data_IF_360096465461
#
_entry.id   IF_360096465461
#
_cell.length_a   1.000
_cell.length_b   1.000
_cell.length_c   1.000
_cell.angle_alpha   90.00
_cell.angle_beta   90.00
_cell.angle_gamma   90.00
#
_symmetry.space_group_name_H-M   'P 1'
#
loop_
_entity.id
_entity.type
_entity.pdbx_description
1 polymer ?
#
# COMPACT_ATOMS: atom_id res chain seq x y z
N UNK A 1 -22.98 -45.29 38.09
CA UNK A 1 -22.90 -44.15 37.84
C UNK A 1 -22.39 -43.38 36.90
N UNK A 2 -22.45 -43.07 35.80
CA UNK A 2 -21.68 -42.27 34.40
C UNK A 2 -21.75 -41.06 34.04
N UNK A 3 -20.65 -40.32 34.76
CA UNK A 3 -20.70 -38.72 34.68
C UNK A 3 -20.43 -38.22 32.95
N UNK A 4 -21.34 -37.93 32.52
CA UNK A 4 -21.25 -37.14 31.34
C UNK A 4 -20.48 -35.46 31.52
N UNK A 5 -19.09 -35.57 30.64
CA UNK A 5 -18.99 -34.17 30.50
C UNK A 5 -19.45 -33.42 29.23
N UNK A 6 -20.28 -32.75 29.62
CA UNK A 6 -20.47 -31.61 28.87
C UNK A 6 -19.66 -30.67 28.56
N UNK A 7 -18.64 -30.69 26.99
CA UNK A 7 -17.82 -30.12 26.49
C UNK A 7 -18.21 -28.99 25.93
N UNK A 8 -18.85 -27.88 26.46
CA UNK A 8 -19.08 -26.79 25.58
C UNK A 8 -18.01 -26.19 24.87
N UNK A 9 -18.14 -25.94 23.47
CA UNK A 9 -17.23 -25.71 22.82
C UNK A 9 -17.93 -24.40 22.73
N UNK A 10 -16.80 -23.39 23.26
CA UNK A 10 -17.02 -21.82 23.23
C UNK A 10 -16.54 -21.93 21.53
N UNK A 11 -17.47 -21.46 20.23
CA UNK A 11 -17.10 -20.83 19.40
C UNK A 11 -17.40 -19.46 19.66
N UNK A 12 -15.61 -19.14 19.24
CA UNK A 12 -15.21 -17.89 18.75
C UNK A 12 -16.01 -17.71 17.24
N UNK A 13 -17.07 -16.79 17.55
CA UNK A 13 -17.77 -16.15 16.24
C UNK A 13 -16.57 -15.15 16.22
N UNK A 14 -15.85 -15.32 14.71
CA UNK A 14 -14.88 -14.32 14.51
C UNK A 14 -16.34 -13.55 13.42
N UNK A 15 -16.68 -12.08 14.31
CA UNK A 15 -16.89 -10.89 13.50
C UNK A 15 -16.40 -10.50 12.65
N UNK A 16 -16.63 -10.89 10.89
CA UNK A 16 -16.28 -10.56 10.16
C UNK A 16 -16.49 -8.76 10.55
N UNK A 17 -15.24 -8.26 9.65
CA UNK A 17 -15.64 -6.70 9.07
C UNK A 17 -16.47 -6.37 8.88
N UNK A 18 -17.12 -5.48 9.52
CA UNK A 18 -18.85 -5.08 9.30
C UNK A 18 -18.47 -3.30 7.99
N UNK A 19 -18.78 -3.75 6.28
CA UNK A 19 -18.32 -2.64 5.75
C UNK A 19 -20.05 -2.46 5.25
N UNK A 20 -20.02 -0.95 5.23
CA UNK A 20 -20.90 0.01 4.77
C UNK A 20 -21.05 0.81 3.62
N UNK A 21 -21.65 1.23 2.43
CA UNK A 21 -21.40 2.38 1.68
C UNK A 21 -22.05 3.30 1.93
N UNK A 22 -21.33 4.56 2.60
CA UNK A 22 -21.29 5.81 2.55
C UNK A 22 -20.97 6.95 1.83
N UNK A 23 -20.61 6.99 0.76
CA UNK A 23 -19.72 7.45 -0.29
C UNK A 23 -19.80 8.86 0.20
N UNK A 24 -18.13 9.71 0.33
CA UNK A 24 -18.03 11.37 0.35
C UNK A 24 -17.37 11.45 -1.19
N UNK A 25 -16.84 10.72 -1.85
CA UNK A 25 -16.72 10.42 -3.42
C UNK A 25 -17.57 10.39 -4.21
N UNK A 26 -18.73 10.80 -5.08
CA UNK A 26 -19.53 9.79 -5.60
C UNK A 26 -19.28 10.32 -7.35
N UNK A 27 -18.54 11.29 -7.77
CA UNK A 27 -17.57 10.86 -9.40
C UNK A 27 -17.22 9.64 -10.09
N UNK A 28 -17.84 9.29 -10.78
CA UNK A 28 -16.86 8.27 -11.82
C UNK A 28 -16.79 6.99 -11.07
N UNK A 29 -18.31 6.82 -9.70
CA UNK A 29 -18.00 5.62 -8.88
C UNK A 29 -18.97 4.29 -9.55
N UNK A 30 -17.51 2.77 -9.39
CA UNK A 30 -18.45 2.30 -10.46
C UNK A 30 -19.50 1.39 -8.93
N UNK A 31 -20.14 0.83 -10.53
CA UNK A 31 -20.66 -0.57 -9.35
C UNK A 31 -20.08 -2.04 -8.79
N UNK A 32 -19.98 -2.11 -7.83
CA UNK A 32 -19.51 -3.48 -7.39
C UNK A 32 -19.25 -4.58 -8.59
N UNK A 33 -19.77 -4.74 -9.31
CA UNK A 33 -19.68 -5.71 -10.79
C UNK A 33 -19.63 -4.44 -11.63
N UNK A 34 -18.85 -4.67 -12.67
CA UNK A 34 -18.82 -3.43 -14.41
C UNK A 34 -18.06 -4.25 -15.41
N UNK A 35 -18.22 -3.42 -16.45
CA UNK A 35 -17.58 -4.06 -17.83
C UNK A 35 -16.69 -3.40 -18.25
N UNK A 36 -15.88 -4.54 -18.94
CA UNK A 36 -14.57 -4.02 -19.37
C UNK A 36 -14.28 -3.93 -20.29
N UNK A 37 -14.60 -3.40 -21.58
CA UNK A 37 -14.72 -4.19 -22.97
C UNK A 37 -15.78 -4.83 -23.36
N UNK A 38 -15.77 -5.34 -24.07
CA UNK A 38 -16.90 -6.30 -24.93
C UNK A 38 -17.73 -7.58 -23.92
N UNK A 39 -16.14 -7.97 -23.03
CA UNK A 39 -16.13 -9.80 -23.21
C UNK A 39 -16.12 -9.64 -21.47
N UNK A 40 -15.36 -8.63 -20.97
CA UNK A 40 -14.88 -9.33 -19.29
C UNK A 40 -15.55 -8.69 -18.33
N UNK A 41 -16.00 -8.72 -17.04
CA UNK A 41 -16.60 -8.26 -16.20
C UNK A 41 -15.69 -8.51 -14.90
N UNK A 42 -15.35 -6.90 -14.60
CA UNK A 42 -14.60 -6.77 -13.46
C UNK A 42 -15.69 -6.74 -11.78
N UNK A 43 -14.78 -6.47 -10.79
CA UNK A 43 -15.76 -6.48 -9.67
C UNK A 43 -14.73 -5.68 -8.79
N UNK A 44 -15.40 -4.99 -7.84
CA UNK A 44 -14.59 -4.86 -6.16
C UNK A 44 -14.73 -6.46 -5.02
N UNK A 45 -13.01 -6.88 -4.99
CA UNK A 45 -13.08 -8.03 -4.12
C UNK A 45 -13.08 -7.98 -2.45
N UNK A 46 -14.37 -7.96 -2.21
CA UNK A 46 -14.69 -7.57 -1.10
C UNK A 46 -14.23 -7.99 0.23
N UNK A 47 -14.58 -9.98 -0.32
CA UNK A 47 -13.99 -10.90 0.78
C UNK A 47 -12.32 -10.91 0.66
N UNK A 48 -11.51 -10.74 -0.12
CA UNK A 48 -10.02 -10.15 -0.12
C UNK A 48 -10.27 -8.52 0.86
N UNK A 49 -11.05 -7.82 0.65
CA UNK A 49 -10.92 -6.86 1.49
C UNK A 49 -11.11 -6.65 3.06
N UNK A 50 -12.24 -7.59 3.16
CA UNK A 50 -12.77 -8.00 4.64
C UNK A 50 -11.62 -8.82 5.41
N UNK A 51 -11.24 -10.14 4.73
CA UNK A 51 -9.55 -10.38 5.11
C UNK A 51 -9.10 -9.95 5.52
N UNK A 52 -8.33 -8.83 5.12
CA UNK A 52 -7.12 -7.78 5.41
C UNK A 52 -7.68 -6.71 6.27
N UNK A 53 -8.63 -6.18 6.69
CA UNK A 53 -9.79 -5.84 7.64
C UNK A 53 -9.62 -6.41 8.82
N UNK A 54 -10.10 -7.65 9.00
CA UNK A 54 -9.95 -8.54 10.22
C UNK A 54 -8.43 -8.82 10.51
N UNK A 55 -7.71 -8.93 9.82
CA UNK A 55 -6.24 -9.58 9.49
C UNK A 55 -5.67 -8.23 10.23
N UNK A 56 -5.48 -6.57 10.00
CA UNK A 56 -5.44 -5.77 10.42
C UNK A 56 -5.82 -5.71 11.66
N UNK A 57 -7.33 -6.01 11.93
CA UNK A 57 -7.42 -5.40 13.48
C UNK A 57 -7.54 -6.74 14.51
N UNK A 58 -6.57 -7.69 14.04
CA UNK A 58 -5.52 -9.15 14.90
C UNK A 58 -4.39 -8.07 15.28
N UNK A 59 -3.77 -7.72 14.06
CA UNK A 59 -2.12 -6.96 14.32
C UNK A 59 -2.32 -6.20 15.33
N UNK A 60 -3.16 -5.31 15.28
CA UNK A 60 -3.45 -4.22 15.70
C UNK A 60 -3.50 -4.60 17.24
N UNK A 61 -4.36 -5.81 17.67
CA UNK A 61 -4.60 -6.10 19.10
C UNK A 61 -3.47 -7.29 19.50
N UNK A 62 -2.64 -7.68 18.80
CA UNK A 62 -1.60 -8.51 18.64
C UNK A 62 -0.18 -8.04 19.17
N UNK A 63 -0.07 -6.96 18.92
CA UNK A 63 1.50 -6.31 19.24
C UNK A 63 0.93 -4.69 19.24
N UNK A 64 1.17 -4.07 20.49
CA UNK A 64 1.38 -2.87 21.04
C UNK A 64 1.93 -1.50 20.39
N UNK A 65 2.97 -1.99 19.50
CA UNK A 65 4.10 -1.13 19.08
C UNK A 65 3.92 -1.54 17.37
N UNK A 66 3.65 -0.46 17.15
CA UNK A 66 3.76 -0.96 15.24
C UNK A 66 4.37 0.60 14.83
N UNK A 67 4.84 0.59 13.53
CA UNK A 67 6.18 1.21 12.58
C UNK A 67 5.75 1.03 11.63
N UNK A 68 6.54 0.98 10.43
CA UNK A 68 6.99 1.22 9.44
C UNK A 68 8.11 1.14 8.64
N UNK A 69 8.94 0.68 7.98
CA UNK A 69 10.25 0.26 7.53
C UNK A 69 10.35 1.90 6.66
N UNK A 70 11.39 2.39 6.12
CA UNK A 70 11.39 3.79 5.78
C UNK A 70 12.82 4.17 5.18
N UNK A 71 12.99 3.70 3.44
CA UNK A 71 13.88 4.04 3.10
C UNK A 71 14.18 4.63 1.75
N UNK A 72 13.10 5.55 1.76
CA UNK A 72 13.04 6.22 -0.04
C UNK A 72 14.19 7.31 -0.08
N UNK A 73 14.42 7.02 -1.68
CA UNK A 73 15.92 7.77 -1.70
C UNK A 73 16.91 7.26 -1.17
N UNK A 74 17.08 6.07 -0.55
CA UNK A 74 17.87 5.22 0.54
C UNK A 74 18.80 6.47 1.56
N UNK A 75 18.09 7.29 1.71
CA UNK A 75 17.83 8.15 3.26
C UNK A 75 18.74 7.59 4.04
N UNK A 76 18.62 6.15 4.64
CA UNK A 76 18.91 5.74 5.62
C UNK A 76 20.13 4.61 5.14
N UNK A 77 20.70 4.80 3.93
CA UNK A 77 21.28 4.20 3.06
C UNK A 77 21.11 3.09 2.29
N UNK A 78 22.28 2.39 0.86
CA UNK A 78 21.52 1.10 0.48
C UNK A 78 21.76 0.10 1.24
N UNK A 79 21.14 -0.92 1.64
CA UNK A 79 21.45 -2.09 2.09
C UNK A 79 22.26 -3.08 1.69
N UNK A 80 23.05 -4.28 2.04
CA UNK A 80 24.25 -5.09 1.61
C UNK A 80 23.52 -5.58 0.62
N UNK A 81 24.26 -6.36 -0.64
CA UNK A 81 23.75 -6.98 -1.62
C UNK A 81 23.36 -8.33 -0.72
N UNK A 82 22.52 -9.25 -1.63
CA UNK A 82 22.17 -10.76 -0.86
C UNK A 82 22.84 -11.81 -1.84
N UNK A 83 24.17 -12.02 -1.64
CA UNK A 83 24.43 -13.09 -2.41
C UNK A 83 25.29 -12.13 -3.62
N UNK A 84 25.64 -11.26 -3.77
CA UNK A 84 25.72 -10.52 -5.21
C UNK A 84 24.77 -9.74 -5.74
N UNK A 85 23.44 -9.99 -5.11
CA UNK A 85 22.54 -9.48 -5.88
C UNK A 85 22.03 -8.40 -5.23
N UNK A 86 21.06 -8.07 -6.48
CA UNK A 86 20.56 -6.27 -6.41
C UNK A 86 19.01 -6.88 -6.19
N UNK A 87 18.55 -8.02 -6.64
CA UNK A 87 17.04 -8.40 -5.92
C UNK A 87 16.99 -9.19 -5.56
N UNK A 88 16.35 -9.49 -4.27
CA UNK A 88 15.97 -10.70 -3.27
C UNK A 88 15.15 -11.64 -4.47
N UNK A 89 15.01 -12.76 -3.58
CA UNK A 89 14.33 -14.50 -4.01
C UNK A 89 12.71 -13.91 -4.42
N UNK A 90 12.81 -12.63 -3.80
CA UNK A 90 10.87 -12.14 -3.69
C UNK A 90 10.68 -11.61 -4.85
N UNK A 91 11.67 -10.91 -5.47
CA UNK A 91 11.64 -10.19 -6.81
C UNK A 91 11.48 -8.52 -6.14
N UNK A 92 12.20 -8.60 -4.94
CA UNK A 92 11.86 -6.97 -4.20
C UNK A 92 13.59 -6.49 -4.31
N UNK A 93 13.76 -5.52 -5.30
CA UNK A 93 15.28 -4.45 -5.47
C UNK A 93 15.32 -3.51 -4.58
N UNK A 94 16.85 -4.26 -4.50
CA UNK A 94 17.49 -3.19 -3.56
C UNK A 94 17.56 -1.60 -3.15
N UNK A 95 17.34 -1.36 -4.58
CA UNK A 95 17.27 0.08 -4.68
C UNK A 95 15.40 0.40 -3.79
N UNK A 96 16.24 1.67 -2.45
CA UNK A 96 14.94 1.76 -1.50
C UNK A 96 14.61 0.88 -0.66
N UNK A 97 15.28 -0.36 -0.59
CA UNK A 97 14.63 -1.04 0.31
C UNK A 97 15.22 -1.16 1.75
N UNK A 98 15.35 -1.81 2.67
CA UNK A 98 15.37 -2.17 4.13
C UNK A 98 15.97 -3.35 3.98
N UNK A 99 16.96 -4.18 4.83
CA UNK A 99 17.61 -5.15 4.73
C UNK A 99 16.85 -5.74 5.61
N UNK A 100 16.28 -6.99 5.11
CA UNK A 100 15.92 -8.28 6.65
C UNK A 100 16.73 -8.93 6.57
N UNK A 101 17.51 -9.57 8.02
CA UNK A 101 18.13 -10.26 8.02
C UNK A 101 17.13 -11.26 9.22
N UNK A 102 17.53 -12.10 9.01
CA UNK A 102 17.48 -13.48 10.13
C UNK A 102 17.91 -13.19 11.57
N UNK A 103 17.45 -13.63 12.27
CA UNK A 103 17.20 -13.35 14.04
C UNK A 103 18.72 -13.94 13.92
N UNK A 104 19.21 -15.03 13.86
CA UNK A 104 19.68 -16.07 14.07
C UNK A 104 21.07 -15.49 13.25
N UNK A 105 21.34 -14.97 12.10
CA UNK A 105 21.99 -14.34 11.39
C UNK A 105 22.40 -12.63 10.75
N UNK A 106 23.18 -12.00 11.13
CA UNK A 106 23.07 -10.38 11.07
C UNK A 106 24.06 -10.28 10.58
N UNK A 107 25.22 -11.10 9.73
CA UNK A 107 26.11 -11.01 9.05
C UNK A 107 25.53 -10.58 7.66
N UNK A 108 24.43 -10.71 6.84
CA UNK A 108 23.97 -10.27 5.67
C UNK A 108 22.84 -11.09 5.46
N UNK A 109 21.89 -9.53 5.21
CA UNK A 109 20.30 -9.65 4.62
C UNK A 109 19.69 -11.00 4.07
N UNK A 110 18.63 -11.60 4.62
CA UNK A 110 18.11 -12.61 3.62
C UNK A 110 17.55 -12.16 2.77
N UNK A 111 16.59 -11.08 3.09
CA UNK A 111 15.29 -10.21 1.87
C UNK A 111 15.21 -8.97 2.05
N UNK A 112 15.02 -8.00 1.28
CA UNK A 112 14.58 -7.07 0.90
C UNK A 112 13.45 -6.47 1.20
N UNK A 113 13.06 -5.43 2.55
CA UNK A 113 11.32 -4.72 3.31
C UNK A 113 11.37 -3.99 1.79
N UNK A 114 10.36 -3.64 1.96
CA UNK A 114 9.92 -2.49 1.10
C UNK A 114 9.58 -1.46 1.98
N UNK A 115 10.03 -0.18 0.80
CA UNK A 115 9.58 1.06 2.17
C UNK A 115 8.33 1.25 2.45
N UNK A 116 8.00 1.69 3.14
CA UNK A 116 6.68 2.29 3.71
C UNK A 116 5.87 1.09 4.11
N UNK A 117 6.71 0.16 4.15
CA UNK A 117 6.13 -1.61 4.52
C UNK A 117 5.16 -1.12 6.38
N UNK A 118 3.92 -1.82 6.43
CA UNK A 118 3.89 -1.95 8.08
C UNK A 118 4.24 -2.94 8.97
N UNK A 119 4.68 -2.76 9.70
CA UNK A 119 5.40 -3.89 10.77
C UNK A 119 4.85 -3.48 11.97
N UNK A 120 4.68 -4.75 12.87
CA UNK A 120 5.04 -4.46 14.93
C UNK A 120 6.38 -4.75 14.98
N UNK A 121 6.74 -3.69 16.06
CA UNK A 121 8.15 -4.00 16.89
C UNK A 121 7.89 -4.75 17.64
N UNK A 122 8.52 -5.69 18.04
CA UNK A 122 8.46 -6.92 18.92
C UNK A 122 9.22 -6.94 19.62
N UNK A 123 10.86 -6.64 19.82
CA UNK A 123 11.97 -5.81 20.72
C UNK A 123 12.62 -4.77 20.07
N UNK A 124 13.63 -4.28 21.22
CA UNK A 124 14.36 -3.20 20.62
C UNK A 124 15.72 -3.64 20.92
N UNK A 125 16.96 -3.19 20.70
CA UNK A 125 18.16 -3.66 20.62
C UNK A 125 18.72 -1.96 20.70
N UNK A 126 20.06 -2.51 20.51
CA UNK A 126 21.27 -1.15 20.74
C UNK A 126 21.25 -0.51 18.95
N UNK A 127 20.91 -1.46 18.13
CA UNK A 127 21.67 -1.53 16.54
C UNK A 127 20.41 -1.62 15.60
N UNK A 128 19.89 -2.71 16.23
CA UNK A 128 18.45 -3.77 15.75
C UNK A 128 17.22 -3.48 16.49
N UNK A 129 16.44 -3.51 15.55
CA UNK A 129 14.58 -4.34 16.35
C UNK A 129 14.42 -5.34 16.06
N UNK A 130 13.80 -6.22 15.94
CA UNK A 130 13.10 -7.85 15.72
C UNK A 130 11.75 -7.17 15.43
N UNK A 131 11.19 -7.28 14.39
CA UNK A 131 9.68 -6.74 13.77
C UNK A 131 8.93 -7.89 13.21
N UNK A 132 7.71 -8.05 13.15
CA UNK A 132 7.30 -8.15 12.56
C UNK A 132 6.35 -8.04 10.85
N UNK A 133 6.62 -8.64 9.73
CA UNK A 133 6.19 -7.58 8.64
C UNK A 133 4.24 -7.79 8.87
N UNK A 134 3.82 -6.87 8.75
CA UNK A 134 2.30 -6.94 8.12
C UNK A 134 2.13 -8.20 7.14
N UNK A 135 2.92 -7.66 5.78
CA UNK A 135 2.78 -8.43 4.57
C UNK A 135 3.60 -8.99 4.30
N UNK A 136 4.62 -10.16 5.53
CA UNK A 136 5.38 -10.91 4.82
C UNK A 136 5.40 -11.80 6.07
N UNK A 137 5.84 -13.09 5.91
CA UNK A 137 5.77 -14.43 7.21
C UNK A 137 6.93 -13.72 7.11
N UNK A 138 7.33 -14.66 8.90
CA UNK A 138 8.33 -14.83 9.57
C UNK A 138 8.75 -13.22 10.31
N UNK A 139 9.53 -13.41 11.23
CA UNK A 139 10.20 -12.25 12.01
C UNK A 139 11.63 -11.84 11.70
N UNK A 140 11.90 -10.68 11.80
CA UNK A 140 12.86 -10.14 10.94
C UNK A 140 13.76 -9.13 11.97
N UNK A 141 14.81 -9.20 11.72
CA UNK A 141 15.84 -7.82 12.64
C UNK A 141 15.93 -6.76 11.25
N UNK A 142 15.60 -5.79 12.01
CA UNK A 142 15.82 -4.40 11.13
C UNK A 142 16.89 -3.67 11.55
N UNK A 143 18.05 -2.95 10.79
CA UNK A 143 18.49 -1.96 11.77
C UNK A 143 17.77 -0.86 12.48
N UNK A 144 18.10 -0.52 13.54
CA UNK A 144 17.11 0.78 13.82
C UNK A 144 17.06 1.86 13.22
N UNK A 145 17.96 2.76 12.56
CA UNK A 145 17.72 3.67 11.42
C UNK A 145 16.50 3.39 9.99
N UNK A 146 15.96 2.22 9.82
CA UNK A 146 15.59 2.02 8.76
C UNK A 146 14.02 2.24 9.69
N UNK A 147 13.72 2.27 10.66
CA UNK A 147 12.28 1.94 11.17
C UNK A 147 11.65 3.33 11.93
N UNK A 148 10.85 3.63 11.38
CA UNK A 148 9.83 4.89 12.15
C UNK A 148 8.79 4.24 13.09
N UNK A 149 8.60 4.74 14.05
CA UNK A 149 7.75 3.79 15.07
C UNK A 149 6.11 5.10 14.64
N UNK A 150 4.78 4.13 14.70
CA UNK A 150 3.71 5.05 15.01
C UNK A 150 3.24 5.54 16.14
N UNK A 151 2.76 6.59 16.64
CA UNK A 151 2.43 7.16 17.71
C UNK A 151 1.06 6.84 18.31
N UNK A 152 0.14 6.08 17.26
CA UNK A 152 -1.35 5.34 17.28
C UNK A 152 -1.41 4.10 16.44
N UNK A 153 -2.03 3.22 17.20
CA UNK A 153 -1.89 1.94 16.92
C UNK A 153 -3.22 1.80 16.10
N UNK A 154 -3.92 3.10 15.47
CA UNK A 154 -5.58 2.97 15.39
C UNK A 154 -5.68 3.31 14.38
N UNK A 155 -5.79 2.56 13.46
CA UNK A 155 -5.33 2.66 12.15
C UNK A 155 -7.04 2.61 11.37
N UNK A 156 -7.69 3.81 11.72
CA UNK A 156 -9.51 4.49 10.85
C UNK A 156 -9.30 4.94 9.64
N UNK A 157 -8.15 4.45 8.71
CA UNK A 157 -8.25 5.02 7.36
C UNK A 157 -7.64 3.91 6.60
N UNK A 158 -8.09 3.39 5.46
CA UNK A 158 -7.56 2.19 4.53
C UNK A 158 -7.67 2.66 3.17
N UNK A 159 -6.68 2.06 2.08
CA UNK A 159 -7.29 2.49 0.81
C UNK A 159 -6.76 1.00 -0.10
N UNK A 160 -7.80 0.62 -0.32
CA UNK A 160 -7.14 -0.85 -1.60
C UNK A 160 -7.23 -0.40 -2.47
N UNK A 161 -6.00 -0.77 -3.38
CA UNK A 161 -5.89 -0.54 -4.45
C UNK A 161 -5.87 -2.20 -5.47
N UNK A 162 -6.74 -1.96 -6.56
CA UNK A 162 -6.34 -4.05 -6.96
C UNK A 162 -6.31 -3.57 -8.46
N UNK A 163 -4.93 -4.39 -8.63
CA UNK A 163 -3.73 -3.84 -9.78
C UNK A 163 -5.11 -5.22 -10.94
N UNK A 164 -5.64 -6.08 -10.47
CA UNK A 164 -6.32 -7.61 -11.10
C UNK A 164 -7.74 -6.65 -11.75
N UNK A 165 -8.02 -5.37 -11.07
CA UNK A 165 -9.42 -5.21 -11.62
C UNK A 165 -9.38 -3.53 -11.50
N UNK A 166 -8.24 -3.17 -11.69
CA UNK A 166 -8.02 -1.58 -11.96
C UNK A 166 -8.75 -0.77 -11.17
N UNK A 167 -9.09 -0.87 -10.02
CA UNK A 167 -9.86 -0.17 -9.35
C UNK A 167 -9.50 0.14 -7.56
N UNK A 168 -10.18 1.33 -7.46
CA UNK A 168 -9.45 1.48 -5.63
C UNK A 168 -10.81 1.66 -4.88
N UNK A 169 -10.43 1.64 -3.75
CA UNK A 169 -11.58 1.90 -2.58
C UNK A 169 -11.31 2.36 -1.53
N UNK A 170 -11.62 4.11 -0.92
CA UNK A 170 -11.32 4.06 0.54
C UNK A 170 -12.19 4.54 1.80
N UNK A 171 -12.22 4.22 2.53
CA UNK A 171 -12.79 3.69 3.65
C UNK A 171 -12.29 4.42 4.86
N UNK A 172 -12.68 4.27 6.09
CA UNK A 172 -12.80 4.57 7.17
C UNK A 172 -13.35 4.14 8.04
N UNK A 173 -13.03 3.69 9.29
CA UNK A 173 -13.44 2.90 10.60
C UNK A 173 -14.35 4.21 11.20
N UNK A 174 -15.08 4.21 11.29
CA UNK A 174 -16.31 4.65 12.59
C UNK A 174 -17.34 3.78 13.32
N UNK A 175 -16.86 4.10 14.69
CA UNK A 175 -17.90 3.07 15.41
C UNK A 175 -17.55 1.28 15.28
N UNK A 176 -16.68 0.73 14.73
CA UNK A 176 -15.97 -0.66 14.96
C UNK A 176 -17.12 -0.97 13.18
N UNK A 177 -17.35 -0.07 12.14
CA UNK A 177 -17.94 -0.32 11.11
C UNK A 177 -16.93 0.38 9.97
N UNK A 178 -16.29 -0.49 8.99
CA UNK A 178 -15.65 -0.02 8.01
C UNK A 178 -17.03 0.75 6.71
N UNK A 179 -16.70 2.08 6.68
CA UNK A 179 -17.40 2.73 5.64
C UNK A 179 -16.86 3.56 4.43
N UNK A 180 -17.25 2.89 3.56
CA UNK A 180 -16.54 2.59 2.11
C UNK A 180 -16.82 4.30 1.87
N UNK A 181 -15.73 5.36 1.39
CA UNK A 181 -15.60 6.50 1.56
C UNK A 181 -15.92 6.85 -0.98
N UNK A 182 -14.82 5.87 -1.40
CA UNK A 182 -15.25 5.79 -2.82
C UNK A 182 -14.84 4.58 -3.36
N UNK A 183 -15.66 4.40 -4.38
CA UNK A 183 -15.27 3.41 -5.47
C UNK A 183 -15.31 3.71 -6.83
N UNK A 184 -14.23 4.27 -7.34
CA UNK A 184 -13.22 4.48 -8.54
C UNK A 184 -12.70 3.90 -8.94
N UNK A 185 -12.01 3.68 -10.81
CA UNK A 185 -11.70 3.33 -12.05
C UNK A 185 -10.03 3.74 -11.37
N UNK A 186 -8.46 3.09 -11.56
CA UNK A 186 -7.75 3.59 -11.22
C UNK A 186 -6.68 2.80 -12.55
N UNK A 187 -5.51 3.16 -12.83
CA UNK A 187 -4.73 2.56 -13.71
C UNK A 187 -3.30 2.48 -13.05
N UNK A 188 -2.67 1.51 -13.10
CA UNK A 188 -1.64 0.95 -12.02
C UNK A 188 -0.42 0.79 -12.87
N UNK A 189 0.71 0.42 -12.19
CA UNK A 189 1.96 0.19 -13.07
C UNK A 189 1.70 -0.98 -13.92
N UNK A 190 2.89 -0.61 -15.04
CA UNK A 190 2.64 -1.65 -16.32
C UNK A 190 4.10 -1.94 -15.65
N UNK A 191 4.11 -3.87 -16.32
CA UNK A 191 5.63 -4.32 -16.37
C UNK A 191 6.56 -4.00 -17.53
N UNK A 192 7.19 -2.92 -17.76
CA UNK A 192 7.88 -2.69 -18.88
C UNK A 192 9.11 -1.89 -18.72
N UNK A 193 10.20 -2.65 -17.84
CA UNK A 193 11.63 -1.95 -17.46
C UNK A 193 12.51 -1.96 -19.06
N UNK A 194 13.27 -1.03 -18.52
CA UNK A 194 13.94 -0.34 -16.85
C UNK A 194 12.79 0.43 -16.54
N UNK A 195 12.21 1.14 -17.36
CA UNK A 195 11.46 2.38 -17.15
C UNK A 195 10.22 2.62 -16.41
N UNK A 196 9.05 1.35 -16.37
CA UNK A 196 8.43 0.64 -15.58
C UNK A 196 7.85 -0.47 -14.62
N UNK A 197 7.43 0.02 -13.52
CA UNK A 197 7.44 -1.68 -12.99
C UNK A 197 6.13 -1.77 -12.44
N UNK A 198 5.30 -2.65 -12.24
CA UNK A 198 4.01 -3.08 -11.75
C UNK A 198 4.28 -2.36 -10.47
N UNK A 199 2.97 -1.47 -9.96
CA UNK A 199 2.83 -0.75 -8.41
C UNK A 199 2.70 -2.10 -6.99
N UNK A 200 3.61 -1.77 -6.40
CA UNK A 200 4.20 -3.41 -5.63
C UNK A 200 2.97 -3.96 -4.99
N UNK A 201 2.96 -4.89 -4.83
CA UNK A 201 2.03 -6.13 -3.21
C UNK A 201 2.28 -5.50 -2.06
N UNK A 202 1.47 -5.35 -1.25
CA UNK A 202 1.68 -5.17 0.11
C UNK A 202 0.49 -4.15 0.96
N UNK A 203 1.28 -4.04 2.51
CA UNK A 203 0.45 -2.96 3.10
C UNK A 203 1.34 -2.00 3.69
N UNK A 204 1.32 -0.88 2.89
CA UNK A 204 2.34 0.43 3.34
C UNK A 204 1.45 1.60 3.86
N UNK A 205 2.07 2.80 4.62
CA UNK A 205 1.34 3.44 5.22
C UNK A 205 1.92 4.83 4.30
N UNK A 206 0.54 5.95 3.94
CA UNK A 206 0.85 6.98 3.82
C UNK A 206 1.87 8.24 4.17
N UNK A 207 3.18 8.10 3.21
CA UNK A 207 4.17 8.72 4.00
C UNK A 207 4.14 10.37 3.41
N UNK A 208 4.02 10.89 2.47
CA UNK A 208 3.78 11.81 1.40
C UNK A 208 2.92 12.83 0.53
N UNK A 209 2.72 13.88 1.24
CA UNK A 209 1.42 14.59 -0.35
C UNK A 209 2.67 15.81 -0.77
N UNK A 210 2.30 15.56 -1.57
CA UNK A 210 2.55 16.96 -2.98
C UNK A 210 1.48 17.32 -3.85
N UNK A 211 1.43 18.28 -3.86
CA UNK A 211 0.04 19.19 -4.58
C UNK A 211 0.33 18.88 -5.88
N UNK A 212 1.89 19.54 -6.45
CA UNK A 212 2.27 18.85 -7.75
C UNK A 212 3.23 18.11 -7.60
N UNK A 213 3.58 17.21 -8.05
CA UNK A 213 4.45 16.03 -8.57
C UNK A 213 5.12 16.16 -9.58
N UNK A 214 6.59 16.40 -9.82
CA UNK A 214 7.32 16.14 -11.05
C UNK A 214 7.68 15.13 -11.11
N UNK A 215 8.07 15.57 -12.78
CA UNK A 215 8.76 13.79 -12.87
C UNK A 215 9.43 13.79 -14.13
N UNK A 216 10.50 13.19 -14.03
CA UNK A 216 11.54 13.34 -15.10
C UNK A 216 11.32 12.67 -16.52
N UNK A 217 11.40 13.24 -17.58
CA UNK A 217 11.06 11.79 -19.01
C UNK A 217 12.53 10.49 -18.98
N UNK A 218 12.09 10.01 -19.61
CA UNK A 218 12.60 8.90 -19.22
C UNK A 218 13.89 8.48 -20.04
N UNK A 219 14.68 8.18 -19.02
CA UNK A 219 16.63 7.85 -19.50
C UNK A 219 17.32 9.48 -19.30
N UNK A 220 16.00 10.58 -18.93
CA UNK A 220 17.19 11.83 -18.34
C UNK A 220 16.94 11.79 -16.62
N UNK A 221 17.84 12.76 -15.97
CA UNK A 221 18.26 13.10 -14.69
C UNK A 221 17.60 14.53 -14.22
N UNK A 222 17.22 15.21 -15.43
CA UNK A 222 17.29 16.49 -15.06
C UNK A 222 15.89 17.15 -16.42
N UNK A 223 15.62 16.23 -16.85
CA UNK A 223 14.51 16.99 -17.75
C UNK A 223 13.65 16.36 -17.26
N UNK A 224 12.32 17.98 -17.10
CA UNK A 224 11.39 17.71 -16.00
C UNK A 224 10.36 17.30 -17.36
N UNK A 225 9.56 16.39 -17.53
CA UNK A 225 8.73 16.09 -18.48
C UNK A 225 7.18 16.92 -18.58
N UNK A 226 6.47 16.82 -17.03
CA UNK A 226 5.47 17.11 -16.58
C UNK A 226 5.22 16.90 -14.91
N UNK A 227 4.12 17.22 -14.27
CA UNK A 227 3.86 17.08 -13.45
C UNK A 227 2.48 15.88 -13.17
N UNK A 228 2.40 15.88 -11.58
CA UNK A 228 1.16 15.00 -11.42
C UNK A 228 0.28 15.06 -10.13
N UNK A 229 -0.69 15.80 -9.97
CA UNK A 229 -1.21 16.80 -9.59
C UNK A 229 -1.91 15.63 -8.09
N UNK A 230 -2.02 16.37 -6.44
CA UNK A 230 -2.43 15.49 -5.53
C UNK A 230 -1.67 14.49 -5.41
N UNK A 231 -0.67 14.43 -5.52
CA UNK A 231 0.09 13.13 -5.21
C UNK A 231 0.48 12.23 -3.69
N UNK A 232 0.44 11.36 -3.39
CA UNK A 232 0.15 10.53 -1.98
C UNK A 232 0.96 9.61 -2.05
N UNK A 233 2.25 9.75 -2.01
CA UNK A 233 3.03 8.51 -1.32
C UNK A 233 2.56 7.45 -0.66
N UNK A 234 3.31 6.08 -0.63
CA UNK A 234 2.42 5.07 0.22
C UNK A 234 4.25 4.42 -0.13
N UNK A 235 4.88 3.83 -1.04
CA UNK A 235 5.93 3.03 -0.79
C UNK A 235 7.11 3.93 -1.99
N UNK A 236 8.37 3.56 -2.34
CA UNK A 236 9.36 4.00 -2.49
C UNK A 236 8.80 5.34 -3.69
N UNK A 237 8.99 5.34 -4.94
CA UNK A 237 8.52 6.48 -5.69
C UNK A 237 7.56 5.94 -6.20
N UNK A 238 6.13 5.17 -5.73
CA UNK A 238 4.95 5.03 -6.00
C UNK A 238 3.57 6.03 -5.38
N UNK A 239 3.17 6.49 -6.21
CA UNK A 239 2.23 7.61 -5.71
C UNK A 239 0.80 7.27 -6.06
N UNK A 240 0.10 7.60 -5.35
CA UNK A 240 -1.37 7.88 -6.03
C UNK A 240 -1.67 8.68 -6.30
N UNK A 241 -1.67 9.43 -7.90
CA UNK A 241 -2.02 11.06 -8.11
C UNK A 241 -3.37 11.13 -9.19
N UNK A 242 -3.27 12.45 -9.68
CA UNK A 242 -4.57 12.96 -10.56
C UNK A 242 -3.61 12.36 -12.44
N UNK A 243 -4.84 12.88 -13.55
CA UNK A 243 -3.92 12.56 -14.44
C UNK A 243 -2.53 13.55 -14.66
N UNK A 244 -1.40 12.58 -15.01
CA UNK A 244 -0.12 13.05 -15.38
C UNK A 244 -0.75 14.60 -16.84
N UNK A 245 0.24 15.35 -16.45
CA UNK A 245 -0.17 16.87 -17.22
C UNK A 245 1.40 16.95 -17.56
N UNK A 246 2.03 16.71 -18.82
CA UNK A 246 3.30 16.60 -20.16
C UNK A 246 3.16 17.97 -20.81
N UNK A 247 4.40 18.98 -20.25
CA UNK A 247 4.56 19.98 -20.97
C UNK A 247 4.40 20.34 -22.56
N UNK A 248 4.30 21.04 -23.10
CA UNK A 248 3.93 22.51 -22.60
C UNK A 248 2.36 22.55 -22.05
N UNK A 249 1.55 21.56 -21.46
CA UNK A 249 0.13 21.79 -21.20
C UNK A 249 0.40 22.27 -19.70
N UNK A 250 -0.28 22.89 -19.27
CA UNK A 250 0.12 23.18 -17.71
C UNK A 250 -1.51 23.09 -16.75
N UNK A 251 -2.24 23.14 -17.54
CA UNK A 251 -3.93 22.89 -16.98
C UNK A 251 -3.99 21.28 -16.73
N UNK A 252 -4.39 21.78 -15.31
CA UNK A 252 -4.84 19.81 -15.13
C UNK A 252 -6.15 19.59 -15.94
N UNK A 253 -5.67 17.92 -16.47
CA UNK A 253 -6.69 17.13 -16.81
C UNK A 253 -7.65 16.37 -15.77
N UNK A 254 -8.72 16.29 -15.84
CA UNK A 254 -9.85 15.84 -14.89
C UNK A 254 -9.49 14.40 -15.35
N UNK A 255 -9.94 13.80 -16.32
CA UNK A 255 -9.85 12.43 -16.45
C UNK A 255 -9.54 12.11 -17.84
N UNK A 256 -9.46 10.38 -18.09
CA UNK A 256 -9.01 9.67 -19.00
C UNK A 256 -9.46 8.48 -18.91
N UNK A 257 -10.37 8.38 -19.97
CA UNK A 257 -10.71 6.53 -20.54
C UNK A 257 -9.89 5.69 -20.18
N UNK A 258 -8.42 5.87 -20.59
CA UNK A 258 -7.70 4.77 -20.06
C UNK A 258 -7.85 3.87 -18.21
N UNK A 259 -8.52 5.28 -17.60
CA UNK A 259 -8.94 4.76 -15.71
C UNK A 259 -9.58 3.37 -16.13
N UNK A 260 -9.47 2.42 -15.31
CA UNK A 260 -9.66 1.04 -15.00
C UNK A 260 -9.93 -0.05 -16.00
N UNK A 261 -9.18 0.85 -16.92
CA UNK A 261 -8.49 -0.59 -18.30
C UNK A 261 -7.73 -1.97 -18.08
N UNK A 262 -6.33 -1.25 -18.03
CA UNK A 262 -5.34 -1.92 -18.10
C UNK A 262 -3.69 -1.45 -17.14
N UNK A 263 -2.94 -1.56 -16.91
CA UNK A 263 -1.79 -1.15 -16.00
C UNK A 263 -0.82 -0.38 -17.31
N UNK A 264 -0.52 0.75 -17.33
CA UNK A 264 -0.35 1.39 -17.97
C UNK A 264 0.74 2.70 -17.26
N UNK A 265 1.13 3.04 -15.91
CA UNK A 265 2.04 4.27 -15.58
C UNK A 265 2.81 3.32 -15.19
N UNK A 266 4.24 4.52 -14.35
CA UNK A 266 5.45 3.43 -14.61
C UNK A 266 5.57 2.97 -12.59
N UNK A 267 4.71 2.90 -11.81
CA UNK A 267 4.43 2.46 -11.27
C UNK A 267 3.22 2.96 -10.06
N UNK A 268 3.30 3.72 -9.97
CA UNK A 268 1.94 4.85 -9.88
C UNK A 268 0.08 4.04 -9.82
N UNK A 269 -0.23 5.23 -9.42
CA UNK A 269 -1.41 4.77 -9.47
C UNK A 269 -2.58 5.77 -9.79
N UNK A 270 -3.12 6.19 -11.37
CA UNK A 270 -3.62 7.39 -11.89
C UNK A 270 -4.58 7.37 -11.18
N UNK A 271 -5.79 8.17 -11.35
CA UNK A 271 -6.81 8.25 -10.83
C UNK A 271 -7.08 9.59 -11.68
N UNK A 272 -8.66 9.87 -11.65
CA UNK A 272 -9.00 11.02 -12.02
C UNK A 272 -8.74 11.80 -11.07
N UNK A 273 -8.54 13.22 -11.72
CA UNK A 273 -7.58 14.04 -10.81
C UNK A 273 -8.47 14.89 -9.64
N UNK A 274 -10.35 14.89 -9.72
CA UNK A 274 -10.88 14.70 -8.69
C UNK A 274 -11.05 14.09 -7.74
N UNK A 275 -10.48 12.82 -7.90
CA UNK A 275 -10.55 12.02 -6.96
C UNK A 275 -9.52 12.02 -6.56
N UNK A 276 -8.16 11.93 -6.58
CA UNK A 276 -6.87 11.99 -6.44
C UNK A 276 -6.81 13.52 -5.20
N UNK A 277 -7.29 14.34 -6.11
CA UNK A 277 -7.63 15.68 -4.63
C UNK A 277 -8.48 14.80 -3.65
N UNK A 278 -9.92 14.42 -3.53
CA UNK A 278 -10.41 13.78 -2.35
C UNK A 278 -9.07 12.71 -1.81
N UNK A 279 -8.99 12.18 -2.14
CA UNK A 279 -7.61 11.50 -1.23
C UNK A 279 -6.12 12.11 -0.59
N UNK A 280 -6.07 12.99 -1.16
CA UNK A 280 -5.21 13.64 -1.23
C UNK A 280 -5.41 14.74 0.47
N UNK A 281 -6.86 15.44 0.00
CA UNK A 281 -7.60 16.02 0.98
C UNK A 281 -8.02 14.70 2.52
N UNK A 282 -8.25 13.85 2.38
CA UNK A 282 -8.88 12.92 2.40
C UNK A 282 -8.32 12.60 3.54
N UNK A 283 -7.03 11.53 2.59
CA UNK A 283 -6.05 10.83 3.77
C UNK A 283 -5.03 11.65 4.76
N UNK A 284 -4.12 10.46 5.80
CA UNK A 284 -3.36 11.30 7.09
C UNK A 284 -2.21 10.51 6.67
N UNK A 285 -1.12 11.81 6.71
CA UNK A 285 0.10 11.10 6.83
C UNK A 285 0.45 10.04 7.93
N UNK A 286 1.05 9.13 7.86
CA UNK A 286 1.45 8.31 9.08
C UNK A 286 0.12 7.40 9.20
N UNK A 287 -1.23 7.28 9.13
CA UNK A 287 -2.39 7.13 10.12
C UNK A 287 -3.47 6.52 8.60
N UNK A 288 -3.03 6.40 7.78
CA UNK A 288 -3.61 6.02 6.22
C UNK A 288 -3.06 4.57 5.88
N UNK A 289 -4.03 3.81 5.52
CA UNK A 289 -2.92 2.25 4.95
C UNK A 289 -3.25 2.10 3.97
N UNK A 290 -2.71 1.79 2.87
CA UNK A 290 -2.77 1.59 1.54
C UNK A 290 -2.65 -0.14 1.40
N UNK A 291 -3.48 -0.76 0.91
CA UNK A 291 -3.07 -2.25 0.47
C UNK A 291 -3.28 -2.08 -0.92
N UNK A 292 -2.00 -2.90 -1.43
CA UNK A 292 -2.21 -3.16 -2.86
C UNK A 292 -2.30 -4.49 -3.30
N UNK A 293 -2.95 -5.15 -3.67
CA UNK A 293 -4.01 -6.53 -3.79
C UNK A 293 -4.08 -6.89 -5.88
N UNK A 294 -4.49 -8.04 -5.67
CA UNK A 294 -4.27 -8.79 -6.96
C UNK A 294 -5.76 -9.60 -6.89
#
# INVERSE_FOLDING_TARGET
MIKFFLLLGLSLILNAAQIEKELLYNKYTLKDQYSYGKKSTRQFQWEKINTYLDKLEDFEKTYPTLGFVANYKNINGSPALINGETIDSDGVPRNQAIPLYNPNNLSTPAKYGRDGSLVAIISRYEQFSLIKSFSRDGEWMVPNRYLDEISSNDFNKAIFIDRKNQNIVTMDKINETWKVRSMNPVTTGRNHPPFSAPTPLGTYIVQEKKYKMLYLKDGSSDIIEGYSPYAVRFTRGAYMHGIPVNLPRTEMIEYSPLLGTEPRSHMCVRNATSHAKFIYDWSRINQTLVFVID
#
